data_IF_532708844097
#
_entry.id   IF_532708844097
#
_cell.length_a   1.000
_cell.length_b   1.000
_cell.length_c   1.000
_cell.angle_alpha   90.00
_cell.angle_beta   90.00
_cell.angle_gamma   90.00
#
_symmetry.space_group_name_H-M   'P 1'
#
loop_
_entity.id
_entity.type
_entity.pdbx_description
1 polymer ?
#
# COMPACT_ATOMS: atom_id res chain seq x y z
N UNK A 1 62.29 11.30 9.32
CA UNK A 1 61.13 10.41 8.66
C UNK A 1 59.44 11.41 8.55
N UNK A 2 59.05 11.97 7.55
CA UNK A 2 57.82 13.08 7.54
C UNK A 2 56.98 12.04 6.86
N UNK A 3 56.21 11.62 7.67
CA UNK A 3 54.92 10.96 6.85
C UNK A 3 53.50 12.15 6.27
N UNK A 4 53.34 11.94 5.28
CA UNK A 4 52.22 12.75 4.75
C UNK A 4 50.64 12.31 5.18
N UNK A 5 50.14 12.86 5.92
CA UNK A 5 48.58 12.46 5.96
C UNK A 5 47.46 13.22 4.91
N UNK A 6 47.19 12.03 3.77
CA UNK A 6 46.25 12.32 3.33
C UNK A 6 45.07 12.85 3.73
N UNK A 7 44.14 13.51 3.43
CA UNK A 7 42.89 14.06 4.03
C UNK A 7 41.79 13.57 3.05
N UNK A 8 41.19 12.23 2.41
CA UNK A 8 40.31 11.90 1.90
C UNK A 8 39.20 12.87 2.39
N UNK A 9 38.82 13.87 1.17
CA UNK A 9 37.58 14.00 1.38
C UNK A 9 36.02 13.67 0.53
N UNK A 10 35.47 12.91 1.62
CA UNK A 10 34.09 12.36 0.85
C UNK A 10 33.24 13.71 0.50
N UNK A 11 33.08 14.08 -0.63
CA UNK A 11 32.05 15.11 -0.81
C UNK A 11 30.56 13.94 -1.64
N UNK A 12 29.83 14.02 -0.79
CA UNK A 12 28.21 13.68 -0.94
C UNK A 12 27.88 14.31 -2.11
N UNK A 13 27.77 13.75 -3.34
CA UNK A 13 26.90 13.89 -4.50
C UNK A 13 25.66 13.70 -4.10
N UNK A 14 25.08 15.05 -3.69
CA UNK A 14 23.60 15.39 -3.67
C UNK A 14 23.02 15.12 -5.05
N UNK A 15 22.39 14.02 -5.41
CA UNK A 15 21.61 13.86 -6.58
C UNK A 15 20.57 14.62 -6.73
N UNK A 16 19.92 15.74 -7.27
CA UNK A 16 18.39 16.57 -7.14
C UNK A 16 17.62 15.00 -7.70
N UNK A 17 17.31 14.54 -7.11
CA UNK A 17 16.17 13.50 -7.28
C UNK A 17 14.59 14.27 -7.85
N UNK A 18 13.95 14.51 -8.97
CA UNK A 18 12.99 15.78 -8.96
C UNK A 18 11.95 14.55 -8.90
N UNK A 19 11.29 15.05 -8.13
CA UNK A 19 9.51 14.62 -7.92
C UNK A 19 8.88 14.79 -8.88
N UNK A 20 8.39 13.67 -9.38
CA UNK A 20 6.95 14.05 -10.59
C UNK A 20 5.23 14.21 -10.05
N UNK A 21 5.32 15.51 -9.59
CA UNK A 21 3.88 15.60 -8.69
C UNK A 21 2.92 14.97 -9.80
N UNK A 22 2.90 14.96 -11.28
CA UNK A 22 1.59 14.83 -11.55
C UNK A 22 1.36 13.36 -11.09
N UNK A 23 2.16 12.48 -10.90
CA UNK A 23 2.01 11.03 -10.43
C UNK A 23 2.20 11.01 -8.90
N UNK A 24 2.39 12.25 -8.33
CA UNK A 24 2.92 11.32 -6.40
C UNK A 24 1.54 12.31 -5.86
N UNK A 25 1.61 11.70 -4.40
CA UNK A 25 0.76 12.15 -3.49
C UNK A 25 1.47 11.72 -1.89
N UNK A 26 1.36 12.59 -1.43
CA UNK A 26 1.77 12.34 0.06
C UNK A 26 2.99 12.72 0.14
N UNK A 27 3.73 13.41 -0.75
CA UNK A 27 5.25 14.48 -0.60
C UNK A 27 5.11 15.23 0.62
N UNK A 28 3.56 16.05 0.10
CA UNK A 28 3.48 17.23 1.29
C UNK A 28 2.66 17.01 2.52
N UNK A 29 2.56 18.01 3.45
CA UNK A 29 1.93 18.03 4.53
C UNK A 29 0.39 17.61 4.27
N UNK A 30 -0.52 16.85 3.66
CA UNK A 30 -1.63 16.45 3.16
C UNK A 30 -1.75 15.84 1.61
N UNK A 31 -2.17 14.15 1.76
CA UNK A 31 -2.59 13.69 0.75
C UNK A 31 -3.08 14.14 -0.39
N UNK A 32 -4.70 15.24 0.41
CA UNK A 32 -6.11 15.31 -0.56
C UNK A 32 -5.79 17.06 -0.18
N UNK A 33 -5.21 17.95 -1.05
CA UNK A 33 -5.49 19.48 -0.72
C UNK A 33 -6.44 19.83 -0.83
N UNK A 34 -8.07 19.44 -1.28
CA UNK A 34 -9.32 19.66 -1.40
C UNK A 34 -10.18 18.41 -1.14
N UNK A 35 -11.41 19.04 -1.03
CA UNK A 35 -12.36 17.54 -0.51
C UNK A 35 -12.86 16.87 -1.93
N UNK A 36 -12.14 17.60 -3.54
CA UNK A 36 -12.95 17.17 -4.70
C UNK A 36 -11.94 15.70 -5.21
N UNK A 37 -10.82 15.61 -4.25
CA UNK A 37 -10.38 14.28 -4.80
C UNK A 37 -8.51 14.78 -4.73
N UNK A 38 -7.57 13.66 -4.54
CA UNK A 38 -6.14 13.74 -5.34
C UNK A 38 -5.91 14.32 -6.46
N UNK A 39 -5.04 15.46 -6.83
CA UNK A 39 -4.49 16.38 -8.07
C UNK A 39 -4.13 15.00 -8.78
N UNK A 40 -4.66 14.85 -10.16
CA UNK A 40 -4.15 14.13 -11.41
C UNK A 40 -4.07 12.51 -10.32
N UNK A 41 -4.73 12.37 -9.98
CA UNK A 41 -5.67 10.76 -9.79
C UNK A 41 -7.08 10.51 -9.78
N UNK A 42 -7.29 9.62 -10.51
CA UNK A 42 -8.71 9.18 -10.58
C UNK A 42 -8.57 7.73 -9.76
N UNK A 43 -9.75 7.92 -8.97
CA UNK A 43 -10.06 7.16 -7.12
C UNK A 43 -11.62 6.67 -7.76
N UNK A 44 -11.45 5.41 -7.90
CA UNK A 44 -12.77 4.35 -7.49
C UNK A 44 -12.89 3.44 -6.77
N UNK A 45 -14.26 2.34 -6.79
CA UNK A 45 -14.20 1.48 -6.71
C UNK A 45 -15.28 0.51 -7.00
N UNK A 46 -15.53 -0.74 -6.26
CA UNK A 46 -16.99 -1.45 -6.29
C UNK A 46 -16.95 -2.24 -4.96
N UNK A 47 -18.50 -1.87 -4.75
CA UNK A 47 -18.87 -2.31 -3.65
C UNK A 47 -18.63 -1.53 -2.44
N UNK A 48 -17.93 -0.46 -2.92
CA UNK A 48 -17.23 0.54 -1.66
C UNK A 48 -16.51 1.64 -3.00
N UNK A 49 -16.64 3.18 -2.07
CA UNK A 49 -16.22 4.21 -2.93
C UNK A 49 -15.13 4.70 -2.11
N UNK A 50 -13.58 4.39 -2.19
CA UNK A 50 -12.78 4.83 -1.42
C UNK A 50 -12.72 6.36 -0.58
N UNK A 51 -12.40 6.11 0.92
CA UNK A 51 -12.40 7.48 1.84
C UNK A 51 -11.27 8.09 1.40
N UNK A 52 -10.94 9.60 1.18
CA UNK A 52 -10.11 10.24 1.14
C UNK A 52 -10.18 11.06 1.97
N UNK A 53 -8.61 11.04 3.13
CA UNK A 53 -8.45 11.77 4.01
C UNK A 53 -7.06 12.67 3.89
N UNK A 54 -7.24 13.65 5.01
CA UNK A 54 -6.41 15.12 4.78
C UNK A 54 -4.56 14.08 4.50
N UNK A 55 -4.53 13.02 5.39
CA UNK A 55 -3.21 12.31 5.54
C UNK A 55 -3.05 10.82 4.72
N UNK A 56 -4.18 10.24 4.25
CA UNK A 56 -4.00 8.76 3.97
C UNK A 56 -5.49 8.83 2.83
N UNK A 57 -5.19 7.70 2.22
CA UNK A 57 -6.67 6.85 0.93
C UNK A 57 -6.73 5.58 1.69
N UNK A 58 -8.14 5.53 1.93
CA UNK A 58 -8.52 3.79 2.33
C UNK A 58 -9.28 3.31 1.24
N UNK A 59 -8.55 2.44 0.66
CA UNK A 59 -8.94 2.28 -0.14
C UNK A 59 -9.82 0.92 -0.25
N UNK A 60 -9.96 0.38 0.70
CA UNK A 60 -10.89 -0.79 1.46
C UNK A 60 -10.92 -0.69 2.77
N UNK A 61 -12.44 -0.39 3.13
CA UNK A 61 -13.00 -0.22 4.28
C UNK A 61 -12.26 -1.40 5.22
N UNK A 62 -12.59 -1.68 6.87
CA UNK A 62 -12.58 -2.59 7.65
C UNK A 62 -14.19 -3.44 7.85
N UNK A 63 -15.14 -2.75 7.05
CA UNK A 63 -16.06 -2.97 6.52
C UNK A 63 -16.91 -2.29 5.31
N UNK A 64 -18.18 -2.41 4.86
CA UNK A 64 -17.89 -4.05 4.44
C UNK A 64 -17.30 -4.91 4.01
N UNK A 65 -16.97 -6.15 3.82
CA UNK A 65 -16.23 -7.19 3.02
C UNK A 65 -16.45 -7.06 1.22
N UNK A 66 -15.56 -8.16 0.55
CA UNK A 66 -15.70 -7.43 -0.73
C UNK A 66 -15.99 -6.83 -1.49
N UNK A 67 -15.39 -6.07 -1.25
CA UNK A 67 -14.63 -4.42 -1.78
C UNK A 67 -13.43 -3.83 -2.56
N UNK A 68 -13.37 -3.46 -3.42
CA UNK A 68 -11.84 -3.59 -4.31
C UNK A 68 -12.12 -1.69 -4.59
N UNK A 69 -10.82 -1.32 -4.07
CA UNK A 69 -10.82 0.45 -4.21
C UNK A 69 -9.12 0.39 -5.47
N UNK A 70 -9.35 1.40 -6.12
CA UNK A 70 -8.43 1.17 -7.20
C UNK A 70 -8.01 3.38 -7.07
N UNK A 71 -6.75 3.60 -6.82
CA UNK A 71 -6.29 4.82 -7.29
C UNK A 71 -5.29 4.89 -8.26
N UNK A 72 -5.70 5.53 -9.76
CA UNK A 72 -4.53 5.74 -10.83
C UNK A 72 -4.35 6.85 -11.20
N UNK A 73 -3.17 7.23 -11.68
CA UNK A 73 -2.81 8.44 -12.34
C UNK A 73 -2.98 8.66 -13.50
N UNK A 74 -3.71 10.07 -13.96
CA UNK A 74 -4.00 10.44 -15.26
C UNK A 74 -2.97 10.69 -16.10
N UNK A 75 -1.89 11.29 -15.83
CA UNK A 75 -0.60 11.28 -16.72
C UNK A 75 0.12 9.90 -16.79
N UNK A 76 0.57 9.45 -17.91
CA UNK A 76 1.59 8.33 -17.96
C UNK A 76 2.41 8.42 -18.11
N UNK A 77 3.72 8.38 -17.25
CA UNK A 77 5.13 8.34 -16.72
C UNK A 77 5.80 7.88 -18.02
N UNK A 78 6.60 9.39 -18.45
CA UNK A 78 7.51 9.79 -19.50
C UNK A 78 8.63 9.05 -19.35
N UNK A 79 9.00 9.02 -18.23
CA UNK A 79 10.34 8.70 -17.53
C UNK A 79 10.98 6.85 -18.07
N UNK A 80 11.54 6.54 -18.60
CA UNK A 80 12.36 5.52 -18.82
C UNK A 80 13.04 4.91 -17.44
N UNK A 81 13.78 6.05 -16.26
CA UNK A 81 14.23 5.60 -15.51
C UNK A 81 13.43 6.16 -14.47
N UNK A 82 13.26 5.43 -12.90
CA UNK A 82 12.31 5.80 -11.96
C UNK A 82 12.48 5.30 -11.37
N UNK A 83 12.10 6.15 -9.72
CA UNK A 83 11.68 5.33 -8.26
C UNK A 83 10.39 5.55 -7.94
N UNK A 84 10.03 4.96 -6.95
CA UNK A 84 8.56 5.25 -6.95
C UNK A 84 8.96 4.80 -4.93
N UNK A 85 8.60 5.77 -4.38
CA UNK A 85 8.38 5.27 -2.85
C UNK A 85 6.61 5.05 -2.58
N UNK A 86 6.28 3.63 -2.53
CA UNK A 86 5.03 3.69 -1.63
C UNK A 86 5.16 3.44 -0.12
N UNK A 87 3.82 4.17 0.38
CA UNK A 87 3.73 3.83 2.19
C UNK A 87 2.24 3.25 2.33
N UNK A 88 1.91 2.28 3.08
CA UNK A 88 0.88 1.53 3.07
C UNK A 88 0.59 1.15 4.31
N UNK A 89 -0.49 0.87 4.78
CA UNK A 89 -0.81 0.19 6.03
C UNK A 89 -1.71 -1.20 5.87
N UNK A 90 -1.86 -2.12 6.27
CA UNK A 90 -2.78 -3.14 6.30
C UNK A 90 -3.58 -3.58 7.88
N UNK A 91 -4.60 -3.12 8.08
CA UNK A 91 -5.33 -3.37 9.23
C UNK A 91 -6.64 -4.74 9.48
N UNK A 92 -6.81 -5.33 10.16
CA UNK A 92 -7.68 -6.05 10.03
C UNK A 92 -7.51 -7.06 11.55
N UNK A 93 -8.71 -7.72 11.93
CA UNK A 93 -9.19 -8.19 13.27
C UNK A 93 -8.15 -10.13 12.20
N UNK A 94 -8.66 -11.34 13.32
CA UNK A 94 -7.41 -12.08 13.08
C UNK A 94 -8.37 -12.78 12.13
N UNK A 95 -7.99 -13.58 10.99
CA UNK A 95 -8.04 -14.17 9.61
C UNK A 95 -9.22 -13.20 8.48
N UNK A 96 -8.81 -12.05 9.02
CA UNK A 96 -9.29 -11.38 8.22
C UNK A 96 -8.17 -10.65 6.62
N UNK A 97 -8.09 -10.66 5.41
CA UNK A 97 -7.37 -10.75 4.16
C UNK A 97 -7.49 -9.69 3.24
N UNK A 98 -7.12 -10.03 1.95
CA UNK A 98 -7.33 -9.06 1.17
C UNK A 98 -6.03 -9.06 0.33
N UNK A 99 -5.56 -8.25 -0.29
CA UNK A 99 -4.21 -7.78 -1.14
C UNK A 99 -4.66 -6.48 -1.66
N UNK A 100 -3.13 -5.86 -1.86
CA UNK A 100 -2.75 -4.79 -2.40
C UNK A 100 -2.03 -4.65 -3.08
N UNK A 101 -1.81 -3.88 -4.28
CA UNK A 101 -1.36 -4.14 -5.55
C UNK A 101 -0.65 -2.71 -6.04
N UNK A 102 0.66 -2.26 -6.36
CA UNK A 102 0.79 -1.58 -7.23
C UNK A 102 1.51 -1.94 -8.02
N UNK A 103 0.65 -0.69 -9.44
CA UNK A 103 0.93 -1.17 -10.86
C UNK A 103 1.60 -0.26 -11.34
N UNK A 104 2.63 -0.75 -12.47
CA UNK A 104 2.85 0.24 -13.49
C UNK A 104 2.26 -0.19 -14.54
N UNK A 105 1.52 0.42 -15.00
CA UNK A 105 0.74 -0.56 -16.37
C UNK A 105 0.17 -0.30 -17.33
N UNK A 106 -0.03 -0.11 -18.51
CA UNK A 106 -0.49 0.44 -20.05
C UNK A 106 -1.91 0.88 -19.67
N UNK A 107 -2.67 1.89 -19.90
CA UNK A 107 -4.04 1.85 -19.96
C UNK A 107 -4.47 1.09 -18.62
N UNK A 108 -4.18 1.69 -17.53
CA UNK A 108 -4.40 1.01 -15.90
C UNK A 108 -5.70 0.75 -15.63
N UNK A 109 -6.26 2.39 -15.54
CA UNK A 109 -7.72 2.32 -15.62
C UNK A 109 -8.37 1.24 -16.24
N UNK A 110 -8.65 1.34 -17.61
CA UNK A 110 -9.53 0.74 -18.54
C UNK A 110 -8.69 -0.45 -18.51
N UNK A 111 -7.80 -1.10 -18.08
CA UNK A 111 -7.50 -2.49 -18.52
C UNK A 111 -7.46 -3.04 -17.29
N UNK A 112 -7.39 -2.58 -15.79
CA UNK A 112 -6.75 -3.31 -14.81
C UNK A 112 -8.00 -2.62 -14.15
N UNK A 113 -8.19 -1.24 -13.95
CA UNK A 113 -9.48 -0.68 -13.35
C UNK A 113 -8.91 -1.15 -11.80
N UNK A 114 -9.94 -1.60 -10.76
CA UNK A 114 -10.29 -2.79 -9.37
C UNK A 114 -9.51 -3.53 -9.46
N UNK A 115 -9.01 -4.33 -10.65
CA UNK A 115 -8.67 -6.19 -10.71
C UNK A 115 -7.88 -6.18 -9.33
N UNK A 116 -7.46 -6.77 -8.65
CA UNK A 116 -6.53 -7.86 -8.04
C UNK A 116 -6.02 -8.36 -9.59
N UNK A 117 -4.35 -9.11 -9.40
CA UNK A 117 -3.65 -9.90 -10.13
C UNK A 117 -4.33 -11.04 -10.23
N UNK A 118 -5.59 -11.83 -9.27
CA UNK A 118 -5.84 -12.63 -9.82
C UNK A 118 -7.33 -12.49 -10.53
N UNK A 119 -7.75 -11.47 -10.75
CA UNK A 119 -8.80 -11.09 -11.53
C UNK A 119 -8.39 -10.29 -12.39
N UNK A 120 -7.49 -9.50 -12.78
CA UNK A 120 -7.16 -8.96 -14.26
C UNK A 120 -7.01 -9.67 -15.50
N UNK A 121 -7.59 -9.37 -16.54
CA UNK A 121 -7.53 -10.24 -17.89
C UNK A 121 -6.09 -9.98 -18.41
N UNK A 122 -5.96 -9.81 -19.86
CA UNK A 122 -4.79 -9.57 -20.38
C UNK A 122 -3.80 -7.69 -19.91
N UNK A 123 -3.15 -7.62 -19.83
CA UNK A 123 -2.43 -6.66 -18.91
C UNK A 123 -0.84 -6.16 -19.69
N UNK A 124 -0.54 -5.23 -19.92
CA UNK A 124 0.64 -5.14 -20.09
C UNK A 124 1.64 -3.84 -19.04
N UNK A 125 2.87 -4.71 -18.40
CA UNK A 125 3.40 -3.94 -17.54
C UNK A 125 4.02 -4.24 -16.25
N UNK A 126 4.15 -3.92 -14.91
CA UNK A 126 4.59 -4.56 -13.44
C UNK A 126 3.53 -4.46 -12.93
N UNK A 127 3.72 -5.33 -11.99
CA UNK A 127 2.85 -5.30 -10.99
C UNK A 127 3.33 -5.75 -9.64
N UNK A 128 3.54 -4.68 -8.40
CA UNK A 128 4.13 -5.75 -7.18
C UNK A 128 2.76 -5.96 -6.27
N UNK A 129 2.80 -7.55 -5.73
CA UNK A 129 1.30 -7.54 -5.01
C UNK A 129 2.10 -7.77 -3.32
N UNK A 130 1.37 -6.97 -2.61
CA UNK A 130 1.52 -7.25 -0.82
C UNK A 130 0.23 -8.49 -0.60
N UNK A 131 0.11 -9.41 -0.48
CA UNK A 131 -0.89 -10.56 0.14
C UNK A 131 -0.31 -11.63 1.31
N UNK A 132 -1.33 -12.79 1.88
CA UNK A 132 -0.97 -13.70 2.88
C UNK A 132 -0.35 -14.65 2.11
N UNK A 133 0.01 -14.48 0.71
CA UNK A 133 0.83 -15.82 0.29
C UNK A 133 2.00 -16.70 0.67
N UNK A 134 1.85 -17.84 0.62
CA UNK A 134 3.36 -18.36 1.29
C UNK A 134 3.30 -19.15 2.59
N UNK A 135 2.09 -18.25 3.53
CA UNK A 135 1.81 -18.92 4.92
C UNK A 135 3.12 -18.26 5.82
N UNK A 136 3.81 -17.74 5.94
CA UNK A 136 4.80 -17.20 6.31
C UNK A 136 4.53 -15.49 7.38
N UNK A 137 2.94 -15.35 7.18
CA UNK A 137 2.23 -13.94 7.83
C UNK A 137 2.37 -12.83 6.47
N UNK A 138 2.73 -13.39 5.58
CA UNK A 138 2.96 -11.91 4.65
C UNK A 138 3.98 -12.25 3.35
N UNK A 139 3.61 -11.76 1.99
CA UNK A 139 4.48 -11.95 1.18
C UNK A 139 4.62 -10.73 0.08
N UNK A 140 5.46 -10.21 -0.79
CA UNK A 140 5.72 -9.28 -1.12
C UNK A 140 6.28 -10.01 -2.66
N UNK A 141 5.87 -9.62 -3.92
CA UNK A 141 5.53 -10.50 -4.81
C UNK A 141 5.67 -9.76 -6.45
N UNK A 142 6.66 -9.46 -7.22
CA UNK A 142 6.23 -9.03 -8.25
C UNK A 142 6.06 -9.69 -9.72
N UNK A 143 5.41 -9.78 -10.42
CA UNK A 143 4.51 -9.94 -11.42
C UNK A 143 4.86 -9.00 -12.83
N UNK A 144 5.07 -9.62 -14.16
CA UNK A 144 5.11 -9.31 -15.34
C UNK A 144 4.29 -9.45 -16.15
N UNK A 145 3.77 -8.81 -17.27
CA UNK A 145 2.59 -9.52 -17.88
C UNK A 145 3.28 -8.04 -19.84
N UNK A 146 2.56 -8.70 -20.63
CA UNK A 146 3.72 -8.23 -21.88
C UNK A 146 1.68 -8.11 -23.05
N UNK A 147 1.13 -8.51 -22.45
CA UNK A 147 -0.40 -7.90 -22.57
C UNK A 147 -0.94 -9.63 -23.49
N UNK A 148 -0.08 -10.58 -23.37
CA UNK A 148 -0.18 -11.76 -23.78
C UNK A 148 -1.15 -12.52 -22.92
N UNK A 149 -0.69 -12.68 -21.71
CA UNK A 149 -1.53 -13.81 -20.57
C UNK A 149 -2.32 -13.16 -19.85
N UNK A 150 -3.69 -13.91 -20.18
CA UNK A 150 -4.39 -13.35 -19.05
C UNK A 150 -4.59 -14.23 -17.63
N UNK A 151 -4.73 -13.40 -16.51
CA UNK A 151 -3.96 -13.92 -15.55
C UNK A 151 -5.44 -14.66 -14.94
N UNK A 152 -6.69 -13.68 -15.40
CA UNK A 152 -7.84 -13.89 -14.94
C UNK A 152 -8.51 -15.32 -15.60
N UNK A 153 -7.68 -16.48 -15.96
CA UNK A 153 -8.46 -17.57 -16.61
C UNK A 153 -7.06 -18.54 -16.17
N UNK A 154 -5.67 -18.17 -15.38
CA UNK A 154 -4.56 -18.63 -15.50
C UNK A 154 -5.14 -19.56 -14.31
N UNK A 155 -4.50 -20.91 -13.85
CA UNK A 155 -4.71 -22.04 -13.45
C UNK A 155 -3.82 -21.65 -12.10
N UNK A 156 -2.44 -21.29 -11.90
CA UNK A 156 -1.69 -21.09 -10.64
C UNK A 156 -0.94 -19.49 -11.46
N UNK A 157 -1.85 -18.16 -10.65
CA UNK A 157 -1.20 -17.26 -10.56
C UNK A 157 -0.33 -16.81 -10.32
N UNK A 158 -0.16 -17.84 -8.87
CA UNK A 158 0.94 -17.56 -8.01
C UNK A 158 2.52 -17.91 -8.82
N UNK A 159 2.59 -18.97 -9.61
CA UNK A 159 3.71 -19.32 -10.36
C UNK A 159 4.52 -18.67 -11.68
N UNK A 160 3.58 -17.37 -11.67
CA UNK A 160 4.12 -16.02 -12.57
C UNK A 160 4.96 -15.61 -11.88
N UNK A 161 4.82 -14.99 -10.38
CA UNK A 161 5.41 -14.19 -10.05
C UNK A 161 7.64 -14.83 -10.26
N UNK A 162 8.02 -13.23 -10.66
CA UNK A 162 9.49 -13.63 -11.39
C UNK A 162 10.22 -13.27 -9.46
N UNK A 163 9.88 -12.79 -8.74
CA UNK A 163 10.57 -12.53 -7.57
C UNK A 163 9.37 -12.01 -6.42
N UNK A 164 9.96 -12.28 -4.57
CA UNK A 164 9.37 -12.27 -4.41
C UNK A 164 10.44 -12.30 -2.86
N UNK A 165 9.77 -11.95 -1.94
CA UNK A 165 10.70 -11.99 -0.23
C UNK A 165 9.22 -12.08 0.86
N UNK A 166 9.46 -12.94 2.13
CA UNK A 166 8.80 -12.72 2.82
C UNK A 166 8.55 -11.51 3.65
N UNK A 167 7.31 -11.06 3.88
CA UNK A 167 7.07 -9.67 4.78
C UNK A 167 6.05 -9.38 5.62
N UNK A 168 5.86 -9.78 6.67
CA UNK A 168 4.60 -9.79 7.14
C UNK A 168 3.96 -7.75 7.50
N UNK A 169 3.33 -7.99 7.00
CA UNK A 169 2.67 -6.52 6.76
C UNK A 169 1.76 -6.14 7.60
N UNK A 170 0.80 -7.08 8.28
CA UNK A 170 -0.55 -6.83 8.61
C UNK A 170 -0.28 -6.27 10.11
N UNK A 171 -1.00 -5.08 10.49
CA UNK A 171 -0.76 -5.01 12.06
C UNK A 171 0.47 -4.56 12.41
N UNK A 172 1.01 -3.66 12.37
CA UNK A 172 2.37 -3.22 12.51
C UNK A 172 2.51 -1.95 13.12
N UNK A 173 1.46 -1.07 13.34
CA UNK A 173 1.00 0.12 14.12
C UNK A 173 1.65 1.09 13.35
N UNK A 174 2.86 0.71 12.61
CA UNK A 174 3.15 1.98 11.26
C UNK A 174 2.77 1.57 10.37
N UNK A 175 3.10 2.32 8.90
CA UNK A 175 3.28 2.33 7.70
C UNK A 175 4.17 1.35 7.22
N UNK A 176 4.13 0.27 6.41
CA UNK A 176 5.20 -0.16 5.33
C UNK A 176 5.65 0.66 4.20
N UNK A 177 7.03 0.86 3.93
CA UNK A 177 7.56 1.71 3.12
C UNK A 177 8.29 0.92 1.70
N UNK A 178 8.00 0.78 0.88
CA UNK A 178 8.21 -0.02 -0.53
C UNK A 178 8.64 1.21 -1.05
N UNK A 179 9.96 0.68 -1.96
CA UNK A 179 10.61 1.23 -3.14
C UNK A 179 11.05 0.61 -4.35
N UNK A 180 10.70 0.94 -4.89
CA UNK A 180 10.51 0.29 -6.62
C UNK A 180 11.77 0.87 -7.73
N UNK A 181 12.57 0.77 -7.78
CA UNK A 181 13.43 1.42 -8.93
C UNK A 181 13.81 0.53 -10.25
N UNK A 182 13.34 1.31 -10.87
CA UNK A 182 13.98 0.86 -12.10
C UNK A 182 14.88 1.91 -12.60
N UNK A 183 15.91 0.93 -13.68
CA UNK A 183 16.78 1.24 -14.05
C UNK A 183 17.41 0.70 -15.28
N UNK A 184 17.96 1.35 -16.12
CA UNK A 184 18.58 0.26 -17.50
C UNK A 184 19.61 -0.71 -17.30
N UNK A 185 19.87 -0.33 -15.46
CA UNK A 185 20.77 -1.83 -15.99
C UNK A 185 20.42 -2.66 -14.63
N UNK A 186 19.24 -2.21 -13.77
CA UNK A 186 18.61 -3.24 -12.44
C UNK A 186 17.00 -2.56 -11.89
N UNK A 187 16.26 -3.80 -11.94
CA UNK A 187 15.03 -3.50 -11.35
C UNK A 187 15.35 -3.98 -9.53
N UNK A 188 15.00 -3.20 -8.84
CA UNK A 188 15.12 -3.58 -7.51
C UNK A 188 13.87 -3.06 -6.78
N UNK A 189 13.51 -4.04 -6.04
CA UNK A 189 12.32 -3.84 -4.91
C UNK A 189 13.13 -4.19 -3.39
N UNK A 190 12.85 -3.07 -2.40
CA UNK A 190 13.01 -2.64 -1.18
C UNK A 190 11.91 -2.29 -0.05
N UNK A 191 12.23 -3.42 1.25
CA UNK A 191 10.79 -2.77 1.88
C UNK A 191 11.09 -2.49 3.11
N UNK A 192 10.90 -1.29 4.13
CA UNK A 192 12.08 -0.89 5.09
C UNK A 192 12.75 -0.81 4.79
N UNK A 193 13.66 -0.31 3.90
CA UNK A 193 15.28 -0.27 3.91
C UNK A 193 15.78 -1.79 3.55
N UNK A 194 15.01 -2.86 3.50
CA UNK A 194 16.01 -4.03 3.11
C UNK A 194 16.01 -4.25 1.75
N UNK A 195 16.45 -5.17 1.03
CA UNK A 195 16.17 -5.59 -0.24
C UNK A 195 15.16 -6.75 -0.15
N UNK A 196 14.01 -6.78 -0.84
CA UNK A 196 13.37 -8.31 -1.38
C UNK A 196 13.65 -8.80 -2.19
N UNK A 197 14.20 -7.93 -3.68
CA UNK A 197 14.22 -8.99 -4.39
C UNK A 197 14.92 -8.10 -5.80
N UNK A 198 15.87 -7.86 -6.38
CA UNK A 198 16.36 -7.56 -7.62
C UNK A 198 16.76 -8.29 -8.72
N UNK A 199 16.90 -7.68 -10.28
CA UNK A 199 17.07 -8.45 -11.45
C UNK A 199 17.50 -7.46 -12.27
N UNK A 200 18.19 -8.07 -13.35
CA UNK A 200 19.11 -7.32 -14.17
C UNK A 200 18.26 -7.65 -15.94
N UNK A 201 17.60 -8.68 -15.59
CA UNK A 201 16.96 -8.95 -16.89
C UNK A 201 15.07 -8.37 -16.95
N UNK A 202 14.82 -7.56 -16.43
CA UNK A 202 13.64 -6.89 -16.20
C UNK A 202 13.66 -5.58 -16.82
N UNK A 203 13.23 -4.87 -18.02
CA UNK A 203 12.95 -3.97 -18.58
C UNK A 203 11.68 -3.44 -18.85
N UNK A 204 11.09 -2.30 -18.49
CA UNK A 204 10.18 -1.79 -18.25
C UNK A 204 9.88 -0.38 -19.17
N UNK A 205 9.12 -0.68 -19.97
CA UNK A 205 9.02 0.73 -21.07
C UNK A 205 7.87 2.08 -20.45
N UNK A 206 8.64 3.06 -21.12
CA UNK A 206 8.08 4.28 -20.82
C UNK A 206 6.55 4.31 -21.63
N UNK A 207 5.78 5.24 -20.67
CA UNK A 207 4.48 6.05 -21.25
C UNK A 207 3.38 5.14 -20.59
N UNK A 208 3.97 4.30 -19.47
CA UNK A 208 2.62 3.79 -18.38
C UNK A 208 1.93 4.32 -17.28
N UNK A 209 1.05 4.31 -16.97
CA UNK A 209 0.17 4.94 -15.85
C UNK A 209 0.51 4.19 -14.45
N UNK A 210 0.95 4.22 -13.24
CA UNK A 210 1.08 4.54 -12.30
C UNK A 210 -0.30 4.04 -11.66
N UNK A 211 -0.63 2.81 -10.66
CA UNK A 211 -1.67 3.05 -10.03
C UNK A 211 -2.04 2.27 -8.62
N UNK A 212 -2.86 1.90 -7.66
CA UNK A 212 -2.82 1.39 -6.85
C UNK A 212 -4.17 0.82 -6.78
N UNK A 213 -4.39 -0.32 -6.51
CA UNK A 213 -5.68 -1.63 -6.31
C UNK A 213 -5.65 -2.46 -4.72
N UNK A 214 -6.59 -2.67 -4.33
CA UNK A 214 -7.04 -3.10 -3.20
C UNK A 214 -7.78 -4.25 -3.06
N UNK A 215 -7.85 -5.08 -2.93
CA UNK A 215 -9.24 -6.17 -2.99
C UNK A 215 -9.43 -6.98 -1.85
N UNK A 216 -10.97 -7.07 -1.18
CA UNK A 216 -10.86 -8.02 -0.04
C UNK A 216 -11.87 -9.09 -0.26
N UNK A 217 -11.96 -10.25 0.85
CA UNK A 217 -12.71 -10.83 0.82
C UNK A 217 -13.90 -10.71 1.96
N UNK A 218 -14.41 -11.69 2.22
CA UNK A 218 -15.86 -11.43 3.19
C UNK A 218 -15.31 -10.62 4.70
N UNK A 219 -14.24 -10.84 4.92
CA UNK A 219 -13.48 -10.65 6.33
C UNK A 219 -12.52 -9.57 5.35
N UNK A 220 -12.76 -8.61 5.74
CA UNK A 220 -11.82 -7.44 5.20
C UNK A 220 -10.38 -7.17 5.51
N UNK A 221 -9.73 -7.03 5.31
CA UNK A 221 -8.39 -5.97 5.66
C UNK A 221 -8.90 -4.74 5.21
N UNK A 222 -8.72 -4.01 5.96
CA UNK A 222 -8.72 -2.21 5.30
C UNK A 222 -7.03 -1.87 4.88
N UNK A 223 -6.97 -1.39 3.57
CA UNK A 223 -5.61 -1.27 3.13
C UNK A 223 -5.65 0.20 3.01
N UNK A 224 -4.89 0.68 3.37
CA UNK A 224 -4.72 2.38 3.90
C UNK A 224 -3.11 2.79 3.24
N UNK A 225 -3.61 3.96 2.00
CA UNK A 225 -2.30 4.60 1.29
C UNK A 225 -2.13 5.89 1.98
N UNK A 226 -0.78 6.12 2.47
CA UNK A 226 -0.91 7.54 2.95
C UNK A 226 0.34 7.74 2.03
N UNK A 227 1.28 7.42 0.72
CA UNK A 227 2.18 8.02 0.12
C UNK A 227 2.39 7.56 -1.02
N UNK A 228 2.33 8.35 -2.19
CA UNK A 228 2.96 7.06 -3.63
C UNK A 228 3.74 8.30 -4.44
N UNK A 229 5.19 8.19 -4.46
CA UNK A 229 6.08 9.52 -4.54
C UNK A 229 7.02 9.20 -5.74
N UNK A 230 6.76 9.14 -6.89
CA UNK A 230 7.92 9.15 -8.04
C UNK A 230 8.91 10.17 -8.18
N UNK A 231 9.60 9.52 -8.41
CA UNK A 231 11.11 10.60 -8.61
C UNK A 231 11.90 9.72 -9.84
N UNK A 232 12.80 10.99 -10.58
CA UNK A 232 13.59 10.80 -11.82
C UNK A 232 14.77 9.91 -11.03
N UNK A 233 14.68 8.74 -11.42
CA UNK A 233 16.44 8.15 -11.21
C UNK A 233 17.18 8.46 -12.15
N UNK A 234 17.81 9.37 -11.57
CA UNK A 234 19.23 9.74 -12.62
C UNK A 234 20.46 8.83 -12.11
N UNK A 235 21.05 8.18 -13.22
CA UNK A 235 21.87 6.91 -12.96
C UNK A 235 22.75 7.96 -13.11
N UNK A 236 24.13 7.80 -11.86
CA UNK A 236 25.43 8.31 -11.69
C UNK A 236 26.51 8.12 -12.81
N UNK A 237 26.31 8.52 -14.19
CA UNK A 237 27.67 8.40 -15.46
C UNK A 237 27.32 9.83 -15.74
N UNK A 238 27.64 10.48 -15.95
CA UNK A 238 27.65 12.14 -16.16
C UNK A 238 29.20 12.87 -15.84
N UNK A 239 30.28 13.13 -16.25
CA UNK A 239 31.74 13.87 -15.71
C UNK A 239 30.65 15.38 -15.43
N UNK A 240 30.91 16.32 -14.50
CA UNK A 240 30.51 17.62 -14.06
C UNK A 240 31.57 18.13 -15.24
N UNK A 241 31.23 19.21 -15.81
CA UNK A 241 31.66 20.19 -16.55
C UNK A 241 32.55 21.26 -15.39
N UNK A 242 34.31 21.32 -16.32
CA UNK A 242 34.98 22.07 -15.08
C UNK A 242 33.92 23.38 -15.12
N UNK A 243 33.82 24.05 -13.56
CA UNK A 243 33.58 25.29 -13.20
C UNK A 243 35.11 26.13 -13.47
N UNK A 244 35.40 26.92 -14.25
CA UNK A 244 36.49 27.86 -14.06
C UNK A 244 36.24 29.11 -13.18
N UNK A 245 37.03 28.53 -11.93
CA UNK A 245 37.54 29.32 -11.35
C UNK A 245 38.72 30.47 -11.58
N UNK A 246 37.98 31.37 -11.79
CA UNK A 246 38.51 32.94 -12.10
C UNK A 246 39.78 33.31 -11.30
N UNK A 247 41.37 33.31 -11.40
CA UNK A 247 42.78 33.72 -10.30
C UNK A 247 42.27 35.05 -10.21
N UNK A 248 42.37 35.72 -8.96
CA UNK A 248 42.91 37.17 -8.96
C UNK A 248 44.09 36.57 -7.63
N UNK A 249 45.48 36.95 -8.08
CA UNK A 249 46.40 37.07 -7.14
C UNK A 249 46.41 37.87 -6.85
N UNK A 250 47.05 38.50 -5.42
CA UNK A 250 47.83 39.47 -4.96
C UNK A 250 48.71 38.70 -3.97
N UNK A 251 49.96 39.08 -4.13
CA UNK A 251 51.31 38.89 -2.78
C UNK A 251 51.94 40.25 -2.77
N UNK A 252 53.11 40.36 -1.90
CA UNK A 252 53.15 41.46 -1.30
C UNK A 252 54.43 42.65 -1.27
N UNK A 253 54.28 43.89 -1.02
CA UNK A 253 55.58 45.13 -1.01
C UNK A 253 55.14 45.67 0.51
N UNK A 254 56.05 46.01 1.38
CA UNK A 254 56.25 46.66 2.77
C UNK A 254 56.61 48.78 1.82
N UNK A 255 56.74 49.10 3.14
CA UNK A 255 57.23 50.41 3.57
C UNK A 255 57.54 51.72 3.12
N UNK A 256 56.41 52.73 3.76
CA UNK A 256 57.14 54.27 4.09
C UNK A 256 58.06 55.27 3.61
N UNK A 257 58.35 56.31 4.20
CA UNK A 257 57.48 57.35 4.57
C UNK A 257 57.03 59.02 4.29
N UNK A 258 56.45 59.51 4.68
CA UNK A 258 56.42 61.21 5.03
C UNK A 258 55.85 61.72 3.54
N UNK A 259 54.62 62.94 4.28
CA UNK A 259 54.75 63.64 5.28
C UNK A 259 53.87 64.50 5.17
N UNK A 260 53.36 65.23 6.46
CA UNK A 260 52.08 66.53 7.18
C UNK A 260 51.43 67.29 6.44
N UNK A 261 50.12 67.25 6.46
CA UNK A 261 49.23 68.35 7.40
C UNK A 261 47.93 68.20 7.60
N UNK A 262 47.47 68.44 8.64
CA UNK A 262 45.79 68.46 9.41
C UNK A 262 45.21 69.36 8.28
N UNK A 263 43.56 68.59 9.34
CA UNK A 263 42.71 68.57 10.48
C UNK A 263 41.44 68.16 9.99
N UNK A 264 40.90 67.17 11.18
CA UNK A 264 39.43 66.91 11.44
C UNK A 264 38.25 67.49 11.09
N UNK A 265 37.04 67.38 10.88
CA UNK A 265 35.89 66.40 11.27
C UNK A 265 35.06 65.83 10.33
N UNK A 266 34.35 64.95 10.44
CA UNK A 266 33.94 63.29 11.09
C UNK A 266 33.39 62.46 10.86
N UNK A 267 33.65 61.49 10.31
CA UNK A 267 32.54 60.33 9.97
C UNK A 267 31.74 59.46 10.88
N UNK A 268 30.85 59.42 11.04
CA UNK A 268 30.61 58.17 11.83
C UNK A 268 28.94 57.49 10.90
N UNK A 269 29.85 56.07 10.32
CA UNK A 269 28.62 55.50 10.00
C UNK A 269 29.03 53.57 9.94
N UNK A 270 30.46 53.09 10.79
CA UNK A 270 30.85 51.58 10.43
C UNK A 270 30.50 51.38 12.01
N UNK A 271 30.60 51.91 13.46
CA UNK A 271 30.53 51.76 14.47
C UNK A 271 29.06 50.66 14.91
N UNK A 272 27.87 51.38 14.07
CA UNK A 272 26.58 51.10 14.56
C UNK A 272 26.28 49.34 13.97
N UNK A 273 26.80 48.62 13.04
CA UNK A 273 26.56 47.56 12.51
C UNK A 273 27.24 46.83 13.07
N UNK A 274 28.03 46.73 14.24
CA UNK A 274 28.90 45.50 14.74
C UNK A 274 27.96 45.24 15.76
N UNK A 275 27.31 47.04 16.86
CA UNK A 275 26.99 46.98 18.02
C UNK A 275 25.86 46.23 18.38
N UNK A 276 25.28 46.54 17.04
CA UNK A 276 23.79 45.89 16.30
C UNK A 276 23.59 44.35 16.47
N UNK A 277 24.57 43.70 16.27
CA UNK A 277 24.57 42.26 15.62
C UNK A 277 24.98 41.87 17.37
N UNK A 278 25.80 42.63 18.21
CA UNK A 278 25.80 42.10 19.51
C UNK A 278 24.70 42.14 20.26
N UNK A 279 23.52 42.95 19.96
CA UNK A 279 22.78 43.32 21.09
C UNK A 279 21.53 41.87 20.38
N UNK A 280 21.80 41.92 18.75
CA UNK A 280 20.81 40.20 18.26
C UNK A 280 21.14 39.16 18.71
N UNK A 281 22.28 38.94 19.32
CA UNK A 281 23.02 37.69 19.47
C UNK A 281 22.73 37.32 21.01
N UNK A 282 22.71 38.70 21.46
CA UNK A 282 22.39 38.75 23.65
C UNK A 282 20.82 38.58 23.34
N UNK A 283 19.93 38.47 22.72
CA UNK A 283 18.40 38.80 22.65
C UNK A 283 17.87 37.25 22.29
N UNK A 284 19.12 36.80 21.23
CA UNK A 284 18.76 35.24 20.98
C UNK A 284 19.30 33.93 21.87
N UNK A 285 20.21 34.63 22.90
CA UNK A 285 20.32 33.97 23.90
C UNK A 285 19.77 34.05 25.28
N UNK A 286 19.31 34.79 25.41
CA UNK A 286 18.18 34.98 26.44
C UNK A 286 17.27 34.30 26.14
N UNK A 287 16.55 34.53 24.81
CA UNK A 287 15.33 33.28 24.59
C UNK A 287 15.79 32.02 24.27
N UNK A 288 16.55 31.66 23.63
CA UNK A 288 17.46 30.28 23.98
C UNK A 288 17.26 29.86 25.67
N UNK A 289 17.85 30.69 26.30
CA UNK A 289 17.58 30.18 27.84
C UNK A 289 16.59 30.33 28.19
N UNK A 290 15.42 30.34 28.04
CA UNK A 290 14.35 30.71 28.54
C UNK A 290 13.51 29.16 27.98
N UNK A 291 13.68 28.81 26.65
CA UNK A 291 13.19 27.96 25.83
C UNK A 291 13.88 26.80 26.72
N UNK A 292 15.33 26.57 27.08
CA UNK A 292 15.76 25.75 27.42
C UNK A 292 15.02 25.20 28.78
N UNK A 293 15.06 26.40 29.76
CA UNK A 293 14.28 26.36 31.30
C UNK A 293 12.62 26.04 30.82
N UNK A 294 12.18 26.41 30.09
CA UNK A 294 10.68 25.25 29.69
C UNK A 294 11.15 24.30 29.41
N UNK A 295 12.00 23.78 28.88
CA UNK A 295 12.00 22.58 28.48
C UNK A 295 12.47 21.54 29.66
N UNK A 296 13.22 21.81 30.03
CA UNK A 296 13.47 21.72 31.60
C UNK A 296 12.59 21.11 32.67
N UNK A 297 11.76 22.04 32.79
CA UNK A 297 10.01 21.92 33.49
C UNK A 297 9.44 20.93 32.53
N UNK A 298 9.28 20.63 31.45
CA UNK A 298 8.11 19.78 30.85
C UNK A 298 9.14 18.18 30.95
N UNK A 299 10.08 18.43 31.16
CA UNK A 299 10.93 17.25 31.15
C UNK A 299 10.71 16.43 32.88
N UNK A 300 11.15 17.33 33.59
CA UNK A 300 10.59 16.86 34.94
C UNK A 300 9.25 16.85 35.01
N UNK A 301 7.96 17.59 34.44
CA UNK A 301 6.47 16.90 34.23
C UNK A 301 6.49 15.48 33.88
N UNK A 302 7.48 15.30 32.86
CA UNK A 302 7.30 13.95 32.18
C UNK A 302 7.20 12.62 32.79
N UNK A 303 8.32 12.87 33.56
CA UNK A 303 9.46 11.94 34.27
C UNK A 303 8.14 11.53 35.54
N UNK A 304 7.81 12.82 35.82
CA UNK A 304 6.87 12.14 37.03
C UNK A 304 5.76 11.46 36.84
N UNK A 305 5.20 11.81 35.56
CA UNK A 305 4.09 11.44 35.29
C UNK A 305 4.72 9.59 34.89
N UNK A 306 5.73 9.53 33.98
CA UNK A 306 6.21 8.31 33.97
C UNK A 306 6.12 7.21 35.03
N UNK A 307 6.64 7.56 36.17
CA UNK A 307 6.66 7.10 37.13
C UNK A 307 5.70 7.00 37.90
N UNK A 308 4.72 7.85 38.26
CA UNK A 308 3.57 7.18 38.49
C UNK A 308 2.89 6.40 37.46
N UNK A 309 2.95 6.24 36.22
CA UNK A 309 2.34 5.54 35.26
C UNK A 309 3.33 3.83 35.78
N UNK A 310 4.44 3.75 35.99
CA UNK A 310 5.07 2.49 36.24
C UNK A 310 4.55 2.04 37.53
N UNK A 311 4.57 3.08 38.13
CA UNK A 311 3.82 2.35 40.01
C UNK A 311 2.57 1.65 39.81
N UNK A 312 1.54 2.77 38.72
CA UNK A 312 0.34 2.19 38.67
C UNK A 312 0.31 0.64 37.42
N UNK A 313 1.13 0.18 36.98
CA UNK A 313 1.75 -0.36 36.04
C UNK A 313 1.70 -1.50 37.16
N UNK A 314 2.97 -1.74 37.75
CA UNK A 314 3.47 -2.61 39.18
C UNK A 314 2.34 -2.99 40.26
N UNK A 315 1.65 -1.67 40.62
CA UNK A 315 0.21 -2.64 41.27
C UNK A 315 -0.37 -3.21 40.33
N UNK A 316 -1.01 -3.10 39.08
CA UNK A 316 -1.68 -4.00 38.53
C UNK A 316 -1.13 -5.18 38.38
N UNK A 317 -0.03 -5.29 38.09
CA UNK A 317 1.33 -6.70 38.06
C UNK A 317 1.20 -7.38 39.48
N UNK A 318 0.68 -6.40 40.76
CA UNK A 318 0.83 -7.31 41.79
C UNK A 318 -0.26 -7.67 42.48
N UNK A 319 -1.42 -8.27 41.60
CA UNK A 319 -2.39 -8.22 41.93
C UNK A 319 -2.49 -10.42 41.44
N UNK A 320 -2.19 -10.63 42.88
CA UNK A 320 -1.73 -12.00 43.13
C UNK A 320 -2.96 -13.40 42.42
N UNK A 321 -3.81 -12.45 41.99
CA UNK A 321 -4.79 -13.58 41.18
C UNK A 321 -4.58 -14.06 40.06
N UNK A 322 -3.94 -13.23 39.05
CA UNK A 322 -3.76 -13.81 37.51
C UNK A 322 -2.76 -15.00 37.54
N UNK A 323 -1.67 -14.83 38.67
CA UNK A 323 -0.41 -15.73 39.37
C UNK A 323 -0.58 -16.99 39.24
N UNK A 324 -2.10 -17.24 39.81
CA UNK A 324 -2.48 -18.42 40.68
C UNK A 324 -3.03 -19.00 39.57
N UNK A 325 -4.15 -18.41 38.73
CA UNK A 325 -4.44 -19.22 37.52
C UNK A 325 -3.86 -20.01 36.55
N UNK A 326 -2.50 -18.94 36.04
CA UNK A 326 -1.23 -19.57 35.26
C UNK A 326 -0.61 -21.08 35.91
N UNK A 327 -0.27 -21.25 37.22
CA UNK A 327 -0.09 -22.24 37.72
C UNK A 327 -0.52 -23.45 37.51
N UNK A 328 -2.00 -23.51 37.66
CA UNK A 328 -3.64 -24.34 37.56
C UNK A 328 -3.55 -24.65 35.93
N UNK A 329 -2.94 -24.27 35.24
CA UNK A 329 -2.91 -24.19 34.02
C UNK A 329 -1.54 -24.79 33.53
N UNK A 330 -0.75 -24.56 33.53
CA UNK A 330 0.71 -25.31 33.62
C UNK A 330 0.27 -26.51 34.26
N UNK A 331 0.13 -26.92 35.49
CA UNK A 331 0.03 -28.25 35.73
C UNK A 331 -1.18 -29.10 34.91
N UNK A 332 -2.27 -28.12 34.46
CA UNK A 332 -2.96 -29.04 33.41
C UNK A 332 -1.91 -29.49 32.04
N UNK A 333 -1.29 -28.40 31.55
CA UNK A 333 -0.82 -28.57 30.39
C UNK A 333 -0.13 -29.84 30.25
N UNK A 334 0.73 -30.20 31.56
CA UNK A 334 1.63 -31.49 31.72
C UNK A 334 1.43 -32.88 32.18
N UNK A 335 -0.03 -32.60 32.56
CA UNK A 335 -0.93 -33.88 32.56
C UNK A 335 -1.39 -34.22 31.45
N UNK A 336 -1.18 -33.11 30.73
CA UNK A 336 -2.26 -33.76 29.16
C UNK A 336 -0.86 -34.20 27.64
N UNK A 337 0.16 -33.34 28.44
CA UNK A 337 1.49 -34.09 27.19
C UNK A 337 1.58 -35.39 27.95
N UNK A 338 1.73 -35.43 29.19
CA UNK A 338 2.21 -36.91 29.79
C UNK A 338 0.91 -38.17 28.98
N UNK A 339 -0.29 -37.44 28.95
CA UNK A 339 -0.83 -38.52 28.39
C UNK A 339 -0.92 -38.79 26.89
N UNK A 340 -0.76 -37.97 26.49
CA UNK A 340 -0.20 -37.77 25.03
C UNK A 340 1.07 -38.62 24.68
N UNK A 341 2.17 -38.50 25.82
CA UNK A 341 3.28 -39.50 25.39
C UNK A 341 2.81 -41.06 25.49
N UNK A 342 1.42 -41.56 26.86
CA UNK A 342 1.35 -42.45 26.75
C UNK A 342 0.45 -42.73 25.76
N UNK A 343 -0.14 -42.60 25.03
CA UNK A 343 -0.98 -42.75 23.82
C UNK A 343 -0.53 -42.90 22.50
N UNK A 344 1.03 -41.95 22.50
CA UNK A 344 2.23 -42.41 21.41
C UNK A 344 2.88 -43.69 21.37
N UNK A 345 2.76 -43.92 22.59
CA UNK A 345 3.71 -45.26 23.11
C UNK A 345 3.05 -46.61 22.47
N UNK A 346 1.44 -46.81 22.86
CA UNK A 346 0.62 -47.54 22.15
C UNK A 346 0.63 -47.91 20.95
N UNK A 347 1.23 -48.73 20.41
CA UNK A 347 1.19 -49.43 18.63
C UNK A 347 -0.67 -50.01 18.17
N UNK A 348 -1.21 -48.77 18.13
CA UNK A 348 -2.52 -49.45 18.00
C UNK A 348 -3.44 -48.39 16.65
N UNK A 349 -2.46 -47.74 16.03
CA UNK A 349 -3.14 -47.16 14.85
C UNK A 349 -3.47 -47.98 13.62
N UNK A 350 -3.03 -49.11 13.54
CA UNK A 350 -3.68 -50.28 12.83
C UNK A 350 -5.07 -50.82 12.93
N UNK A 351 -5.62 -50.82 14.00
CA UNK A 351 -7.05 -51.38 13.96
C UNK A 351 -7.84 -50.19 14.25
N UNK A 352 -7.90 -48.64 14.22
CA UNK A 352 -8.31 -47.55 13.90
C UNK A 352 -8.31 -47.07 12.51
N UNK A 353 -7.35 -47.38 12.11
CA UNK A 353 -7.15 -47.01 10.36
C UNK A 353 -8.09 -48.11 9.96
N UNK A 354 -8.34 -49.43 10.09
CA UNK A 354 -9.04 -50.43 9.59
C UNK A 354 -10.63 -49.72 9.97
N UNK A 355 -10.73 -49.42 11.42
CA UNK A 355 -12.36 -49.01 11.51
C UNK A 355 -12.60 -47.57 10.58
N UNK A 356 -11.57 -46.83 10.56
CA UNK A 356 -12.02 -45.88 9.65
C UNK A 356 -11.88 -46.08 8.44
N UNK A 357 -11.25 -47.57 7.29
CA UNK A 357 -11.60 -47.43 6.08
C UNK A 357 -13.21 -48.20 6.15
N UNK A 358 -13.28 -48.98 7.38
CA UNK A 358 -14.41 -49.93 7.25
C UNK A 358 -16.05 -48.76 7.00
N UNK A 359 -15.53 -47.76 8.05
CA UNK A 359 -17.10 -46.55 8.91
C UNK A 359 -17.06 -45.75 7.35
N UNK A 360 -15.65 -45.48 6.60
CA UNK A 360 -15.62 -44.68 5.36
C UNK A 360 -16.17 -45.62 4.14
N UNK A 361 -16.08 -47.13 4.14
CA UNK A 361 -17.40 -47.46 3.16
C UNK A 361 -18.38 -48.09 3.35
N UNK A 362 -19.14 -48.36 4.47
CA UNK A 362 -20.67 -47.78 4.91
C UNK A 362 -21.17 -46.57 4.59
N UNK A 363 -20.71 -45.42 4.54
CA UNK A 363 -20.85 -44.17 4.39
C UNK A 363 -21.15 -43.56 2.74
N UNK A 364 -19.98 -44.54 2.40
CA UNK A 364 -20.30 -44.63 0.89
C UNK A 364 -21.65 -45.54 0.04
N UNK A 365 -21.84 -45.98 0.67
CA UNK A 365 -22.93 -47.28 0.08
C UNK A 365 -24.15 -46.02 0.88
N UNK A 366 -24.21 -45.77 2.37
CA UNK A 366 -25.49 -45.40 2.93
C UNK A 366 -25.63 -43.33 1.77
N UNK A 367 -24.71 -42.83 1.19
CA UNK A 367 -24.52 -41.98 0.43
C UNK A 367 -25.15 -42.38 -0.92
N UNK A 368 -24.63 -43.06 -1.25
CA UNK A 368 -25.35 -43.59 -2.77
C UNK A 368 -26.78 -43.57 -2.75
N UNK A 369 -26.93 -44.29 -2.10
CA UNK A 369 -28.84 -44.61 -1.27
C UNK A 369 -29.90 -44.06 -1.20
N UNK A 370 -28.84 -42.99 -0.41
CA UNK A 370 -29.49 -41.80 -0.30
C UNK A 370 -29.56 -40.97 -1.17
N UNK A 371 -28.61 -40.73 -1.98
CA UNK A 371 -28.25 -39.77 -2.99
C UNK A 371 -29.61 -40.01 -4.33
N UNK A 372 -29.67 -41.82 -4.58
CA UNK A 372 -30.76 -42.37 -5.55
C UNK A 372 -32.16 -41.55 -5.17
N UNK A 373 -32.50 -42.00 -4.01
CA UNK A 373 -33.64 -41.92 -3.32
C UNK A 373 -34.03 -39.58 -3.31
N UNK A 374 -33.09 -39.45 -3.29
CA UNK A 374 -33.27 -37.76 -2.68
C UNK A 374 -33.23 -36.97 -4.57
N UNK A 375 -32.33 -37.28 -5.58
CA UNK A 375 -32.29 -36.99 -6.54
C UNK A 375 -33.70 -37.27 -7.81
N UNK A 376 -33.98 -38.33 -7.31
CA UNK A 376 -35.77 -38.88 -8.24
C UNK A 376 -36.19 -38.26 -8.03
N UNK A 377 -36.76 -37.70 -6.44
CA UNK A 377 -37.42 -36.48 -5.97
C UNK A 377 -37.71 -35.37 -6.00
N UNK A 378 -36.28 -35.08 -6.43
CA UNK A 378 -35.61 -33.33 -6.69
C UNK A 378 -36.29 -33.13 -8.01
N UNK A 379 -36.05 -34.16 -9.11
CA UNK A 379 -36.42 -34.10 -10.26
C UNK A 379 -37.79 -33.62 -10.81
N UNK A 380 -38.18 -34.41 -9.82
CA UNK A 380 -40.00 -34.80 -10.13
C UNK A 380 -40.97 -33.21 -8.98
N UNK A 381 -39.82 -32.83 -8.57
CA UNK A 381 -41.12 -31.39 -7.51
C UNK A 381 -40.32 -30.01 -8.11
N UNK A 382 -38.78 -29.96 -9.36
CA UNK A 382 -38.58 -28.93 -9.96
C UNK A 382 -39.05 -29.10 -11.13
N UNK A 383 -40.12 -29.17 -11.69
CA UNK A 383 -40.42 -28.96 -13.06
C UNK A 383 -41.40 -27.35 -12.72
N UNK A 384 -40.51 -26.37 -13.33
CA UNK A 384 -41.74 -24.92 -13.10
C UNK A 384 -42.47 -25.13 -14.73
N UNK A 385 -44.11 -25.31 -14.05
CA UNK A 385 -44.59 -25.00 -15.08
C UNK A 385 -44.98 -24.09 -16.49
N UNK A 386 -43.92 -24.75 -17.32
CA UNK A 386 -43.98 -23.92 -18.69
C UNK A 386 -45.41 -23.81 -19.48
N UNK A 387 -46.12 -24.38 -18.93
CA UNK A 387 -47.33 -23.94 -19.83
C UNK A 387 -47.77 -22.66 -19.00
N UNK A 388 -47.74 -22.24 -18.02
CA UNK A 388 -48.31 -20.84 -17.43
C UNK A 388 -47.63 -19.57 -18.11
N UNK A 389 -46.33 -19.71 -18.19
CA UNK A 389 -45.38 -18.65 -19.14
C UNK A 389 -45.81 -18.33 -20.42
N UNK A 390 -45.75 -19.12 -21.51
CA UNK A 390 -46.56 -19.88 -22.62
C UNK A 390 -48.39 -19.01 -22.85
N UNK A 391 -48.52 -20.01 -21.86
CA UNK A 391 -49.97 -19.00 -21.89
C UNK A 391 -50.59 -17.71 -21.73
N UNK A 392 -49.22 -16.92 -21.00
CA UNK A 392 -49.48 -15.57 -20.41
C UNK A 392 -48.75 -15.08 -21.61
N UNK A 393 -47.79 -15.37 -22.61
CA UNK A 393 -47.10 -14.67 -23.85
C UNK A 393 -48.13 -14.69 -25.02
N UNK A 394 -48.74 -16.38 -24.70
CA UNK A 394 -50.30 -16.24 -25.73
C UNK A 394 -51.09 -14.88 -25.91
N UNK A 395 -51.55 -14.82 -24.25
CA UNK A 395 -52.23 -13.75 -23.81
C UNK A 395 -52.30 -12.46 -24.57
N UNK A 396 -50.89 -12.24 -24.09
CA UNK A 396 -49.96 -10.83 -24.29
C UNK A 396 -50.17 -10.53 -25.66
N UNK A 397 -50.12 -11.38 -27.17
CA UNK A 397 -50.06 -11.57 -27.93
C UNK A 397 -51.45 -10.84 -28.87
N UNK A 398 -52.27 -11.76 -28.21
CA UNK A 398 -53.65 -11.62 -28.48
C UNK A 398 -54.09 -10.15 -28.22
N UNK A 399 -53.38 -9.61 -26.75
CA UNK A 399 -53.99 -8.48 -26.18
C UNK A 399 -53.55 -7.33 -27.50
N UNK A 400 -52.56 -7.78 -28.16
CA UNK A 400 -51.50 -6.95 -28.79
C UNK A 400 -52.20 -6.29 -30.27
N UNK A 401 -52.57 -7.90 -30.88
CA UNK A 401 -53.25 -8.14 -31.76
C UNK A 401 -54.76 -7.07 -31.60
N UNK A 402 -55.89 -7.36 -31.19
CA UNK A 402 -56.75 -6.82 -30.59
C UNK A 402 -56.68 -5.67 -30.63
N UNK A 403 -55.83 -4.66 -29.94
CA UNK A 403 -55.25 -3.39 -29.84
C UNK A 403 -55.08 -2.42 -31.15
N UNK A 404 -54.14 -3.61 -32.20
CA UNK A 404 -53.98 -2.81 -33.21
C UNK A 404 -55.39 -2.95 -34.51
N UNK A 405 -56.04 -4.25 -34.09
CA UNK A 405 -57.48 -4.06 -35.38
C UNK A 405 -58.02 -3.17 -34.49
N UNK A 406 -58.14 -2.47 -33.48
CA UNK A 406 -59.03 -1.19 -33.24
C UNK A 406 -58.59 0.01 -33.20
N UNK A 407 -57.28 -0.02 -33.44
CA UNK A 407 -56.77 1.18 -33.92
C UNK A 407 -56.88 1.22 -35.39
N UNK A 408 -56.66 0.42 -36.20
CA UNK A 408 -56.77 0.43 -37.53
C UNK A 408 -58.25 0.51 -37.71
N UNK A 409 -58.84 0.08 -37.47
CA UNK A 409 -60.65 0.36 -37.06
C UNK A 409 -60.72 1.64 -37.27
N UNK A 410 -60.61 2.40 -35.88
CA UNK A 410 -60.42 3.61 -35.40
C UNK A 410 -59.85 4.82 -36.78
N UNK A 411 -58.48 4.66 -37.17
CA UNK A 411 -57.86 4.83 -38.06
C UNK A 411 -59.01 5.12 -39.26
N UNK A 412 -59.56 3.83 -39.71
CA UNK A 412 -60.28 3.28 -41.09
C UNK A 412 -61.49 4.78 -40.59
N UNK A 413 -62.02 4.78 -39.98
CA UNK A 413 -63.30 5.65 -39.52
C UNK A 413 -63.18 7.20 -39.30
N UNK A 414 -62.04 7.66 -39.58
CA UNK A 414 -61.87 9.00 -38.92
C UNK A 414 -62.38 9.74 -40.57
N UNK A 415 -63.15 10.57 -40.47
CA UNK A 415 -63.33 11.44 -41.72
C UNK A 415 -62.47 11.85 -42.15
N UNK A 416 -61.68 11.95 -43.39
CA UNK A 416 -60.47 12.46 -44.10
C UNK A 416 -61.35 14.11 -44.23
N UNK A 417 -60.68 15.16 -43.58
CA UNK A 417 -60.65 16.22 -43.28
C UNK A 417 -59.82 16.25 -44.71
N UNK A 418 -60.25 17.06 -46.25
CA UNK A 418 -59.95 17.42 -47.14
C UNK A 418 -59.59 19.01 -46.87
N UNK A 419 -58.55 19.33 -47.21
CA UNK A 419 -58.23 20.83 -46.87
C UNK A 419 -59.10 21.60 -48.18
#
# INVERSE_FOLDING_TARGET
MKVPASFLLLSAVATAQTVIESSSFGHGAMVAPSREGIPGWDIGGEGHFPQILSNKVILTPPYPGNTRGYAWSQTPLSQSEWAAEFQFRATGVERAGGNLQFWYAKDGKEKVGSASIYTVGQWDGFALVVDTHSGRGGSIRGFLNDGTTDYKSHRSVDSLAFGHCDYSYRNLGRPSVVRVKSTNSIFEVTVDDKPCFATDKVAIPAGNTIGVTAATPENPDSFEVFKVVLQTASSPVGKAPPVQAQNTNQQPRAAQPQGNTQQEQASSNNLGSINAQFVDIGSRIQLINHATNNIIRELGNQASKSETRQSELLQRLATKEQIQGLDARLQRMEQTLLSIQRDLEGKDYRDRFNQLHETLRSSHQSLTENLKDNVLSVITASTPRMGFFIFAIIAFQVLLAGSYVIYKRRRANMPKKFL
#
